data_IF_690998117164
#
_entry.id   IF_690998117164
#
_cell.length_a   1.000
_cell.length_b   1.000
_cell.length_c   1.000
_cell.angle_alpha   90.00
_cell.angle_beta   90.00
_cell.angle_gamma   90.00
#
_symmetry.space_group_name_H-M   'P 1'
#
loop_
_entity.id
_entity.type
_entity.pdbx_description
1 polymer ?
#
# COMPACT_ATOMS: atom_id res chain seq x y z
N UNK A 1 64.58 6.01 -9.59
CA UNK A 1 63.82 4.87 -9.84
C UNK A 1 62.87 4.79 -8.87
N UNK A 2 61.21 5.06 -8.84
CA UNK A 2 60.15 4.09 -7.86
C UNK A 2 60.17 3.30 -7.33
N UNK A 3 60.04 3.16 -6.43
CA UNK A 3 59.35 2.18 -5.49
C UNK A 3 58.83 2.57 -4.02
N UNK A 4 57.58 3.17 -4.36
CA UNK A 4 56.69 3.39 -2.61
C UNK A 4 56.36 2.01 -1.95
N UNK A 5 56.66 1.84 -0.81
CA UNK A 5 55.86 0.79 -0.01
C UNK A 5 54.55 1.00 0.75
N UNK A 6 53.81 0.46 0.64
CA UNK A 6 52.23 1.10 0.55
C UNK A 6 51.96 0.32 2.03
N UNK A 7 51.71 0.99 3.36
CA UNK A 7 51.06 0.81 4.36
C UNK A 7 49.86 1.47 4.29
N UNK A 8 48.86 1.34 4.88
CA UNK A 8 47.96 1.33 5.61
C UNK A 8 46.37 0.36 5.87
N UNK A 9 46.75 -0.14 7.42
CA UNK A 9 45.56 -0.67 8.06
C UNK A 9 44.78 1.20 8.24
N UNK A 10 43.34 1.16 8.02
CA UNK A 10 42.64 2.31 9.09
C UNK A 10 42.14 1.51 9.64
N UNK A 11 41.84 1.62 11.14
CA UNK A 11 40.73 1.78 11.67
C UNK A 11 39.65 2.38 11.66
N UNK A 12 38.53 1.74 11.88
CA UNK A 12 37.12 2.75 11.97
C UNK A 12 37.39 3.16 13.16
N UNK A 13 36.92 4.42 13.19
CA UNK A 13 37.10 5.50 14.18
C UNK A 13 35.14 6.00 14.58
N UNK A 14 35.07 5.17 16.05
CA UNK A 14 33.89 5.82 16.71
C UNK A 14 34.08 7.29 17.04
N UNK A 15 33.14 8.33 16.56
CA UNK A 15 32.90 9.42 16.95
C UNK A 15 32.24 9.30 18.48
N UNK A 16 33.04 10.32 19.10
CA UNK A 16 32.86 10.92 20.56
C UNK A 16 32.44 12.42 20.16
N UNK A 17 31.73 12.70 20.76
CA UNK A 17 31.21 14.02 20.43
C UNK A 17 31.64 15.01 21.93
N UNK A 18 33.27 15.80 21.61
CA UNK A 18 33.58 16.77 22.43
C UNK A 18 34.00 18.21 21.66
N UNK A 19 33.22 19.20 22.08
CA UNK A 19 32.92 20.47 21.52
C UNK A 19 33.98 21.30 22.25
N UNK A 20 34.96 22.01 22.02
CA UNK A 20 36.00 23.05 22.73
C UNK A 20 36.10 24.00 21.69
N UNK A 21 35.98 25.12 21.60
CA UNK A 21 36.32 26.09 20.54
C UNK A 21 37.66 26.60 20.65
N UNK A 22 39.02 26.03 20.25
CA UNK A 22 39.57 27.44 20.82
C UNK A 22 40.49 27.88 19.66
N UNK A 23 40.12 28.95 19.63
CA UNK A 23 40.71 30.27 18.60
C UNK A 23 42.08 30.44 18.48
N UNK A 24 42.51 29.70 17.28
CA UNK A 24 44.02 30.30 16.93
C UNK A 24 43.80 30.77 15.37
N UNK A 25 45.02 31.82 14.93
CA UNK A 25 44.89 33.07 14.14
C UNK A 25 45.98 31.69 13.20
N UNK A 26 45.78 32.05 12.17
CA UNK A 26 46.30 31.77 11.22
C UNK A 26 46.20 30.59 9.59
N UNK A 27 45.60 31.42 8.92
CA UNK A 27 45.43 30.68 7.29
C UNK A 27 44.31 29.25 7.72
N UNK A 28 43.42 29.54 8.38
CA UNK A 28 42.67 28.22 8.69
C UNK A 28 41.72 27.64 7.20
N UNK A 29 41.87 26.86 6.33
CA UNK A 29 40.67 26.48 5.49
C UNK A 29 39.58 25.85 6.67
N UNK A 30 38.66 26.86 6.16
CA UNK A 30 37.66 26.25 7.00
C UNK A 30 36.87 25.55 5.76
N UNK A 31 36.91 23.80 6.22
CA UNK A 31 36.34 22.64 5.55
C UNK A 31 34.65 22.90 6.72
N UNK A 32 33.80 23.92 5.47
CA UNK A 32 32.19 23.66 5.60
C UNK A 32 32.12 22.23 5.94
N UNK A 33 32.10 21.29 7.07
CA UNK A 33 31.52 20.17 6.64
C UNK A 33 30.35 20.60 6.49
N UNK A 34 29.84 20.38 5.32
CA UNK A 34 28.06 20.31 5.24
C UNK A 34 27.68 19.27 6.18
N UNK A 35 27.09 19.24 7.52
CA UNK A 35 26.96 18.05 7.84
C UNK A 35 25.52 17.90 7.06
N UNK A 36 25.26 16.67 6.21
CA UNK A 36 23.81 16.63 5.32
C UNK A 36 23.31 16.76 6.45
N UNK A 37 21.75 17.69 6.46
CA UNK A 37 21.18 17.17 7.59
C UNK A 37 20.72 16.06 6.88
N UNK A 38 20.34 14.88 8.59
CA UNK A 38 19.83 13.50 8.16
C UNK A 38 18.24 13.54 8.02
N UNK A 39 18.32 14.08 6.63
CA UNK A 39 16.71 13.99 6.03
C UNK A 39 16.46 12.45 6.44
N UNK A 40 15.65 11.66 7.19
CA UNK A 40 15.24 10.64 7.68
C UNK A 40 14.67 10.01 6.37
N UNK A 41 15.33 8.80 5.84
CA UNK A 41 14.67 8.85 4.62
C UNK A 41 13.32 7.58 5.26
N UNK A 42 12.04 7.70 4.52
CA UNK A 42 11.21 7.13 4.75
C UNK A 42 11.21 5.51 4.68
N UNK A 43 10.99 4.69 5.86
CA UNK A 43 11.00 3.32 6.29
C UNK A 43 12.59 3.01 5.72
N UNK A 44 13.61 3.84 6.43
CA UNK A 44 14.84 3.18 6.03
C UNK A 44 15.25 1.78 7.61
N UNK A 45 14.93 0.85 7.54
CA UNK A 45 14.85 -0.32 8.54
C UNK A 45 16.71 -0.67 8.82
N UNK A 46 17.80 -0.29 8.14
CA UNK A 46 18.76 -0.50 8.10
C UNK A 46 20.09 0.47 8.59
N UNK A 47 19.65 1.91 8.19
CA UNK A 47 20.29 2.98 8.29
C UNK A 47 21.27 3.13 6.85
N UNK A 48 21.00 2.47 5.84
CA UNK A 48 21.79 2.62 4.91
C UNK A 48 21.95 4.35 3.86
N UNK A 49 20.37 4.87 4.60
CA UNK A 49 20.08 6.02 3.92
C UNK A 49 19.39 5.90 2.16
N UNK A 50 18.54 4.66 2.42
CA UNK A 50 17.58 4.79 1.30
C UNK A 50 16.56 3.88 1.82
N UNK A 51 15.27 4.01 1.72
CA UNK A 51 13.69 3.49 2.08
C UNK A 51 13.93 2.10 1.77
N UNK A 52 13.59 1.04 2.91
CA UNK A 52 13.18 -0.62 2.65
C UNK A 52 11.88 -0.33 2.61
N UNK A 53 11.46 -1.86 2.54
CA UNK A 53 9.99 -2.14 2.83
C UNK A 53 9.76 -3.33 3.27
N UNK A 54 8.64 -2.97 4.34
CA UNK A 54 8.39 -3.62 5.49
C UNK A 54 7.09 -3.74 5.08
N UNK A 55 6.60 -5.36 4.59
CA UNK A 55 5.59 -6.70 4.44
C UNK A 55 4.68 -7.17 5.50
N UNK A 56 3.81 -6.83 5.83
CA UNK A 56 2.60 -7.82 6.65
C UNK A 56 1.61 -8.66 5.63
N UNK A 57 1.77 -10.05 6.27
CA UNK A 57 0.89 -10.98 5.06
C UNK A 57 -0.56 -10.65 6.02
N UNK A 58 -1.30 -10.98 5.57
CA UNK A 58 -3.16 -10.10 6.23
C UNK A 58 -3.67 -11.50 6.92
N UNK A 59 -2.60 -12.62 6.68
CA UNK A 59 -3.56 -14.17 6.85
C UNK A 59 -2.86 -14.88 7.70
N UNK A 60 -1.42 -15.26 7.50
CA UNK A 60 -0.70 -15.81 8.23
C UNK A 60 0.19 -14.58 9.44
N UNK A 61 -0.19 -13.58 8.96
CA UNK A 61 0.43 -12.84 10.11
C UNK A 61 1.81 -12.60 10.27
N UNK A 62 2.36 -13.24 8.96
CA UNK A 62 3.94 -13.38 8.68
C UNK A 62 4.11 -11.93 8.80
N UNK A 63 5.96 -11.35 9.32
CA UNK A 63 6.20 -9.58 9.09
C UNK A 63 7.53 -10.13 8.53
N UNK A 64 7.57 -9.81 7.45
CA UNK A 64 9.24 -9.54 6.57
C UNK A 64 9.64 -8.39 6.33
N UNK A 65 10.55 -8.08 5.50
CA UNK A 65 10.78 -7.20 5.66
C UNK A 65 12.11 -7.18 3.97
N UNK A 66 12.00 -5.89 3.17
CA UNK A 66 13.03 -5.91 2.05
C UNK A 66 14.05 -5.16 2.09
N UNK A 67 15.07 -5.25 2.06
CA UNK A 67 16.18 -4.36 1.82
C UNK A 67 15.97 -4.42 0.70
N UNK A 68 16.53 -2.66 0.79
CA UNK A 68 16.00 -1.79 -0.97
C UNK A 68 17.32 -1.30 -1.64
N UNK A 69 17.97 -0.95 -2.80
CA UNK A 69 18.92 -0.31 -3.16
C UNK A 69 18.24 0.34 -4.73
N UNK A 70 17.64 1.19 -4.71
CA UNK A 70 16.55 1.88 -5.61
C UNK A 70 15.33 0.39 -5.69
N UNK A 71 15.43 0.33 -7.65
CA UNK A 71 14.70 -0.87 -7.63
C UNK A 71 15.28 -2.14 -7.13
N UNK A 72 16.29 -2.34 -6.57
CA UNK A 72 16.61 -3.80 -6.22
C UNK A 72 16.78 -3.98 -4.81
N UNK A 73 16.05 -5.09 -4.51
CA UNK A 73 16.01 -5.96 -3.02
C UNK A 73 17.48 -6.41 -3.17
N UNK A 74 18.24 -5.85 -2.02
CA UNK A 74 19.31 -6.01 -1.73
C UNK A 74 19.68 -7.20 -0.63
N UNK A 75 18.24 -7.41 -0.13
CA UNK A 75 17.85 -8.68 0.74
C UNK A 75 16.57 -8.71 1.12
N UNK A 76 16.25 -10.22 1.41
CA UNK A 76 14.87 -9.97 2.47
C UNK A 76 14.72 -11.13 3.05
N UNK A 77 13.91 -11.26 4.03
CA UNK A 77 14.01 -12.05 5.30
C UNK A 77 12.44 -11.81 6.29
N UNK A 78 11.86 -12.89 6.55
CA UNK A 78 10.89 -12.72 7.52
C UNK A 78 11.54 -12.37 8.84
N UNK A 79 11.11 -11.58 9.66
CA UNK A 79 10.93 -10.87 10.95
C UNK A 79 10.65 -11.70 11.68
N UNK A 80 9.80 -11.82 11.85
CA UNK A 80 8.71 -12.38 12.70
C UNK A 80 7.01 -13.01 12.21
N UNK A 81 6.46 -13.81 13.11
CA UNK A 81 5.05 -13.56 12.90
C UNK A 81 3.98 -13.38 14.28
N UNK A 82 3.17 -12.67 13.74
CA UNK A 82 2.43 -12.41 14.29
C UNK A 82 0.77 -12.64 14.30
N UNK A 83 0.13 -13.86 14.69
CA UNK A 83 -0.53 -14.44 14.05
C UNK A 83 -1.83 -14.15 14.41
N UNK A 84 -2.14 -12.93 15.56
CA UNK A 84 -3.31 -11.96 15.79
C UNK A 84 -3.25 -10.61 14.75
N UNK A 85 -4.31 -11.15 14.22
CA UNK A 85 -4.79 -10.22 13.13
C UNK A 85 -5.54 -8.63 13.19
N UNK A 86 -6.09 -8.95 14.93
CA UNK A 86 -6.16 -7.72 14.94
C UNK A 86 -4.88 -6.82 15.24
N UNK A 87 -3.59 -7.30 15.91
CA UNK A 87 -2.34 -6.79 15.10
C UNK A 87 -2.56 -5.45 14.00
N UNK A 88 -2.40 -4.64 13.67
CA UNK A 88 -1.86 -3.66 12.82
C UNK A 88 -0.63 -2.71 13.06
N UNK A 89 0.21 -2.96 11.76
CA UNK A 89 1.12 -1.66 11.93
C UNK A 89 0.49 -0.48 11.42
N UNK A 90 0.80 0.59 12.47
CA UNK A 90 -0.09 1.87 12.31
C UNK A 90 0.80 3.01 12.11
N UNK A 91 2.39 2.46 11.83
CA UNK A 91 3.27 3.49 11.59
C UNK A 91 4.60 2.77 11.64
N UNK A 92 5.70 3.77 10.35
CA UNK A 92 7.48 2.85 10.59
C UNK A 92 7.78 4.21 10.84
N UNK A 93 9.37 4.33 11.16
CA UNK A 93 9.60 5.54 11.85
C UNK A 93 10.50 5.32 12.52
N UNK A 94 11.88 6.07 12.76
CA UNK A 94 12.67 5.83 13.96
C UNK A 94 12.95 6.53 15.04
N UNK A 95 11.84 5.49 16.39
CA UNK A 95 11.91 5.97 17.52
C UNK A 95 12.19 6.32 18.41
N UNK A 96 13.77 5.27 17.95
CA UNK A 96 14.54 5.92 19.43
C UNK A 96 15.82 6.73 18.99
N UNK A 97 15.84 7.01 17.60
CA UNK A 97 17.13 8.22 16.71
C UNK A 97 18.52 7.33 16.93
N UNK A 98 18.99 6.37 16.39
CA UNK A 98 19.51 5.40 15.86
C UNK A 98 19.70 5.07 14.45
N UNK A 99 18.88 6.21 13.88
CA UNK A 99 18.83 6.46 12.35
C UNK A 99 17.94 5.19 11.21
N UNK A 100 17.31 4.26 12.32
CA UNK A 100 16.82 3.32 11.56
C UNK A 100 15.25 3.07 12.21
N UNK A 101 14.74 3.22 10.87
CA UNK A 101 13.03 3.14 11.07
C UNK A 101 12.64 2.05 12.01
N UNK A 102 11.37 2.16 12.93
CA UNK A 102 11.17 1.18 14.16
C UNK A 102 9.56 1.13 13.27
N UNK A 103 8.69 0.06 13.89
CA UNK A 103 7.55 -0.26 13.64
C UNK A 103 6.60 -0.40 15.08
N UNK A 104 5.29 0.90 14.55
CA UNK A 104 4.45 0.92 15.55
C UNK A 104 3.12 0.25 15.19
N UNK A 105 2.88 -0.65 15.99
CA UNK A 105 1.75 -1.45 16.12
C UNK A 105 0.90 -0.93 17.17
N UNK A 106 -0.63 -1.38 16.35
CA UNK A 106 -2.23 -0.95 17.10
C UNK A 106 -2.66 -2.27 17.49
N UNK A 107 -3.29 -2.40 18.45
CA UNK A 107 -4.51 -3.67 18.76
C UNK A 107 -5.72 -2.90 18.61
N UNK A 108 -6.57 -3.45 17.35
CA UNK A 108 -7.87 -3.20 17.11
C UNK A 108 -9.00 -3.26 18.15
N UNK A 109 -8.62 -4.69 19.19
CA UNK A 109 -9.93 -4.40 20.02
C UNK A 109 -9.34 -3.41 21.23
N UNK A 110 -8.01 -4.16 21.77
CA UNK A 110 -7.60 -3.76 23.08
C UNK A 110 -7.35 -1.98 23.56
N UNK A 111 -7.12 -1.84 22.22
CA UNK A 111 -6.26 -0.46 22.60
C UNK A 111 -4.66 -0.35 22.43
N UNK A 112 -3.92 -1.87 22.90
CA UNK A 112 -2.50 -1.49 22.52
C UNK A 112 -1.67 -1.16 22.00
N UNK A 113 -0.90 -0.23 22.26
CA UNK A 113 -0.13 0.39 21.41
C UNK A 113 1.70 0.03 21.80
N UNK A 114 1.59 -0.57 20.61
CA UNK A 114 3.21 -1.73 20.93
C UNK A 114 3.86 -1.19 19.91
N UNK A 115 5.29 -1.26 20.24
CA UNK A 115 6.71 -0.50 19.33
C UNK A 115 7.42 -2.03 19.02
N UNK A 116 8.14 -1.97 18.03
CA UNK A 116 9.34 -2.64 17.89
C UNK A 116 10.62 -2.24 17.74
N UNK A 117 11.18 -1.90 17.85
CA UNK A 117 12.76 -1.36 17.94
C UNK A 117 13.67 -2.20 17.02
N UNK A 118 14.06 -1.69 15.79
CA UNK A 118 14.78 -2.30 14.62
C UNK A 118 16.46 -2.07 14.48
N UNK A 119 17.03 -3.15 14.00
CA UNK A 119 17.76 -2.82 12.98
C UNK A 119 18.24 -4.36 11.87
N UNK A 120 17.79 -3.44 10.96
CA UNK A 120 17.43 -3.94 9.65
C UNK A 120 16.44 -5.56 10.02
N UNK A 121 16.70 -6.50 9.65
CA UNK A 121 15.54 -7.57 10.24
C UNK A 121 15.32 -8.05 11.47
N UNK A 122 16.55 -7.50 12.17
CA UNK A 122 16.48 -8.02 13.64
C UNK A 122 15.69 -6.71 14.83
N UNK A 123 14.67 -7.55 15.65
CA UNK A 123 14.05 -6.99 16.79
C UNK A 123 14.81 -6.66 17.91
N UNK A 124 15.28 -5.59 17.87
CA UNK A 124 16.59 -5.16 19.29
C UNK A 124 15.54 -5.12 20.20
N UNK A 125 14.68 -4.58 20.21
CA UNK A 125 13.21 -4.72 21.73
C UNK A 125 12.16 -4.39 20.92
N UNK A 126 10.95 -5.15 21.81
CA UNK A 126 9.50 -4.78 21.62
C UNK A 126 9.15 -4.80 23.09
N UNK A 127 8.04 -3.84 22.84
CA UNK A 127 7.20 -3.48 24.24
C UNK A 127 5.63 -2.78 23.71
N UNK A 128 5.06 -2.59 24.44
CA UNK A 128 3.50 -2.14 25.00
C UNK A 128 4.19 -0.41 25.42
N UNK A 129 3.88 0.24 24.83
CA UNK A 129 4.13 2.15 24.66
C UNK A 129 3.02 2.36 25.80
N UNK A 130 1.62 2.02 25.56
CA UNK A 130 0.35 2.29 26.02
C UNK A 130 -0.94 1.59 25.35
N UNK A 131 -1.79 1.71 26.58
CA UNK A 131 -3.24 1.13 25.74
C UNK A 131 -4.17 1.83 25.36
N UNK A 132 -4.28 2.50 24.72
CA UNK A 132 -5.63 3.66 23.91
C UNK A 132 -6.92 3.05 23.99
N UNK A 133 -8.02 2.55 25.33
CA UNK A 133 -8.97 2.01 25.70
C UNK A 133 -9.79 3.14 24.99
N UNK A 134 -9.94 4.22 24.50
CA UNK A 134 -11.20 4.47 23.33
C UNK A 134 -10.30 4.59 21.74
N UNK A 135 -11.39 3.55 21.37
CA UNK A 135 -10.82 3.22 19.75
C UNK A 135 -11.13 4.65 19.13
N UNK A 136 -11.78 5.01 18.94
CA UNK A 136 -11.92 6.26 18.05
C UNK A 136 -10.62 7.00 18.11
N UNK A 137 -9.91 7.04 19.28
CA UNK A 137 -8.24 7.60 18.75
C UNK A 137 -7.82 6.90 17.28
N UNK A 138 -7.49 7.85 16.46
CA UNK A 138 -6.56 6.91 15.47
C UNK A 138 -5.43 7.09 15.20
N UNK A 139 -4.28 6.33 15.19
CA UNK A 139 -2.86 7.07 14.68
C UNK A 139 -3.01 7.23 13.50
N UNK A 140 -2.77 8.56 13.09
CA UNK A 140 -2.91 9.30 11.41
C UNK A 140 -1.50 9.28 11.09
N UNK A 141 -0.35 9.53 11.85
CA UNK A 141 0.94 9.42 11.11
C UNK A 141 1.59 9.21 12.26
N UNK A 142 3.06 9.26 11.91
CA UNK A 142 4.53 9.32 12.64
C UNK A 142 5.56 9.96 11.19
N UNK A 143 6.11 10.66 12.35
CA UNK A 143 7.14 11.49 12.06
C UNK A 143 7.68 12.45 13.12
N UNK A 144 8.77 12.90 13.20
CA UNK A 144 9.70 13.88 14.10
C UNK A 144 9.05 14.91 13.72
N UNK A 145 8.16 15.18 14.70
CA UNK A 145 7.29 16.82 14.85
C UNK A 145 8.34 17.49 16.12
N UNK A 146 9.27 17.48 16.84
CA UNK A 146 10.14 18.20 17.34
C UNK A 146 11.42 18.54 16.76
N UNK A 147 11.82 17.52 16.03
CA UNK A 147 13.43 18.05 15.39
C UNK A 147 14.19 17.08 16.08
N UNK A 148 13.75 16.37 17.28
CA UNK A 148 14.93 15.77 18.43
C UNK A 148 15.46 14.38 17.79
N UNK A 149 15.45 13.90 16.38
CA UNK A 149 15.66 12.83 15.64
C UNK A 149 15.11 11.81 15.79
N UNK A 150 14.04 11.81 17.07
CA UNK A 150 13.42 11.01 17.15
C UNK A 150 11.68 10.89 16.26
N UNK A 151 10.67 9.72 15.72
CA UNK A 151 9.43 9.35 15.08
C UNK A 151 8.70 9.72 16.25
N UNK A 152 7.72 10.62 16.19
CA UNK A 152 6.13 11.09 16.76
C UNK A 152 5.09 10.45 16.58
N UNK A 153 4.15 10.62 17.27
CA UNK A 153 2.99 9.42 16.80
C UNK A 153 1.84 10.75 16.71
N UNK A 154 1.05 10.94 15.45
CA UNK A 154 0.05 11.95 15.79
C UNK A 154 -1.15 11.13 16.08
N UNK A 155 -1.83 11.36 16.40
CA UNK A 155 -3.56 11.00 16.76
C UNK A 155 -4.62 12.11 16.16
N UNK A 156 -5.90 11.26 15.62
CA UNK A 156 -7.01 11.90 15.64
C UNK A 156 -8.17 11.03 16.17
N UNK A 157 -8.79 11.91 16.93
CA UNK A 157 -10.03 11.33 17.24
C UNK A 157 -11.34 11.22 16.02
N UNK A 158 -11.96 9.98 15.73
CA UNK A 158 -12.58 10.13 14.89
C UNK A 158 -14.35 10.52 14.94
N UNK A 159 -14.08 11.01 16.04
CA UNK A 159 -15.91 11.48 16.30
C UNK A 159 -15.80 13.12 16.62
N UNK A 160 -15.11 13.35 17.56
CA UNK A 160 -14.64 14.88 18.27
C UNK A 160 -13.82 15.71 17.30
N UNK A 161 -12.82 15.14 16.35
CA UNK A 161 -12.32 15.11 15.38
C UNK A 161 -10.98 15.78 16.18
N UNK A 162 -10.84 15.48 17.41
CA UNK A 162 -9.55 16.63 18.81
C UNK A 162 -8.55 15.67 17.89
N UNK A 163 -7.14 16.35 17.87
CA UNK A 163 -5.91 15.78 17.29
C UNK A 163 -4.87 15.88 18.69
N UNK A 164 -4.22 14.80 18.58
CA UNK A 164 -3.47 14.99 19.84
C UNK A 164 -1.73 14.25 19.06
N UNK A 165 -0.80 14.51 19.77
CA UNK A 165 0.30 14.45 19.47
C UNK A 165 0.74 13.59 20.62
N UNK A 166 1.83 11.96 20.45
CA UNK A 166 2.84 11.59 21.28
C UNK A 166 4.25 12.17 21.08
N UNK A 167 5.07 12.66 21.75
CA UNK A 167 6.69 13.22 21.76
C UNK A 167 6.97 11.85 22.06
N UNK A 168 7.94 10.82 21.56
CA UNK A 168 8.10 9.80 21.79
C UNK A 168 9.57 9.40 22.09
N UNK A 169 10.26 9.08 22.76
CA UNK A 169 11.67 8.66 23.12
C UNK A 169 11.80 6.46 23.04
N UNK A 170 12.07 6.02 22.55
CA UNK A 170 11.84 4.83 21.97
C UNK A 170 10.80 3.82 22.08
N UNK A 171 10.54 3.12 23.01
CA UNK A 171 9.19 2.76 23.59
C UNK A 171 8.24 3.18 24.45
N UNK A 172 9.00 4.48 25.04
CA UNK A 172 8.12 5.55 25.70
C UNK A 172 7.56 6.81 25.11
N UNK A 173 6.39 6.50 25.43
CA UNK A 173 5.54 8.36 25.52
C UNK A 173 6.56 9.28 26.55
N UNK A 174 7.15 10.07 25.87
CA UNK A 174 7.76 11.37 27.19
C UNK A 174 6.64 12.04 27.01
N UNK A 175 5.53 12.50 26.50
CA UNK A 175 4.90 13.58 26.38
C UNK A 175 3.68 13.37 25.55
N UNK A 176 2.50 14.35 26.20
CA UNK A 176 1.24 13.65 25.12
C UNK A 176 0.30 14.83 25.08
N UNK A 177 -0.13 15.61 24.34
CA UNK A 177 -1.29 16.67 24.33
C UNK A 177 -2.71 16.62 23.09
N UNK A 178 -3.11 17.22 23.21
CA UNK A 178 -3.69 17.82 22.61
C UNK A 178 -3.61 18.79 21.79
N UNK A 179 -3.45 18.98 20.35
CA UNK A 179 -2.72 20.27 19.74
C UNK A 179 -3.71 20.81 18.72
N UNK A 180 -4.85 20.67 18.72
CA UNK A 180 -6.13 20.96 18.07
C UNK A 180 -7.30 20.06 17.56
N UNK A 181 -8.17 21.13 17.66
CA UNK A 181 -9.72 20.14 17.18
C UNK A 181 -10.28 20.33 15.65
N UNK A 182 -10.22 19.60 14.59
CA UNK A 182 -10.91 19.83 13.63
C UNK A 182 -12.17 18.75 13.59
N UNK A 183 -13.44 19.22 13.79
CA UNK A 183 -14.35 18.79 13.74
C UNK A 183 -15.35 18.43 12.34
N UNK A 184 -14.95 19.53 11.34
CA UNK A 184 -15.22 18.58 10.06
C UNK A 184 -14.35 17.27 9.21
N UNK A 185 -15.55 16.04 9.66
CA UNK A 185 -15.09 14.71 9.26
C UNK A 185 -14.08 14.70 8.04
N UNK A 186 -14.50 15.80 7.39
CA UNK A 186 -13.93 15.46 5.64
C UNK A 186 -12.75 16.15 5.60
N UNK A 187 -12.48 16.55 6.38
CA UNK A 187 -10.96 16.87 6.58
C UNK A 187 -10.47 15.22 7.44
N UNK A 188 -9.23 14.69 6.33
CA UNK A 188 -8.13 13.76 6.80
C UNK A 188 -6.98 14.32 6.65
N UNK A 189 -6.09 13.72 7.50
CA UNK A 189 -4.80 13.42 7.59
C UNK A 189 -4.41 13.12 6.12
N UNK A 190 -3.72 12.70 5.31
CA UNK A 190 -2.67 12.63 4.97
C UNK A 190 -1.96 12.26 4.36
N UNK A 191 -0.57 13.02 4.97
CA UNK A 191 0.71 12.86 5.05
C UNK A 191 1.13 13.53 6.30
N UNK A 192 2.17 12.68 6.55
CA UNK A 192 3.25 13.51 7.55
C UNK A 192 4.66 13.80 7.46
N UNK A 193 5.44 14.65 6.78
CA UNK A 193 6.86 15.25 6.84
C UNK A 193 6.53 16.40 6.66
N UNK A 194 8.74 16.20 6.44
CA UNK A 194 8.79 18.02 6.63
C UNK A 194 8.44 18.92 5.37
N UNK A 195 7.34 19.81 5.63
CA UNK A 195 7.09 20.48 4.21
C UNK A 195 7.75 21.44 3.75
N UNK A 196 8.74 22.28 4.66
CA UNK A 196 9.19 23.50 4.55
C UNK A 196 10.47 23.83 4.74
N UNK A 197 11.48 22.43 5.33
CA UNK A 197 12.49 21.98 4.93
C UNK A 197 13.41 22.27 6.70
N UNK A 198 12.03 22.74 7.77
CA UNK A 198 12.93 22.83 8.82
C UNK A 198 13.76 21.53 9.78
N UNK A 199 13.65 20.56 8.99
CA UNK A 199 13.81 19.23 10.23
C UNK A 199 12.93 18.91 10.65
N UNK A 200 11.62 18.99 10.81
CA UNK A 200 10.45 18.96 11.78
C UNK A 200 9.22 18.48 10.69
N UNK A 201 8.27 17.11 11.24
CA UNK A 201 7.34 17.14 10.57
C UNK A 201 6.50 17.39 10.53
N UNK A 202 5.76 18.30 9.69
CA UNK A 202 4.17 18.73 9.36
C UNK A 202 3.51 17.69 9.18
N UNK A 203 2.25 18.16 9.07
CA UNK A 203 0.96 17.63 8.64
C UNK A 203 0.39 17.98 7.63
N UNK A 204 -0.07 17.44 6.35
CA UNK A 204 -0.62 17.28 5.38
C UNK A 204 -2.14 16.68 5.99
N UNK A 205 -3.22 18.00 5.05
CA UNK A 205 -4.94 17.78 5.32
C UNK A 205 -4.89 17.31 4.09
N UNK A 206 -6.36 16.47 3.49
CA UNK A 206 -7.35 16.68 2.30
C UNK A 206 -8.39 16.57 2.85
N UNK A 207 -9.65 17.81 2.47
CA UNK A 207 -10.52 17.67 2.66
C UNK A 207 -11.26 16.93 1.37
N UNK A 208 -12.40 15.63 2.17
CA UNK A 208 -12.69 14.78 1.19
C UNK A 208 -13.78 15.03 -0.08
N UNK A 209 -14.73 16.39 0.25
CA UNK A 209 -15.62 16.63 -0.47
C UNK A 209 -14.78 18.07 -1.45
N UNK A 210 -14.17 19.21 -1.37
CA UNK A 210 -14.27 20.22 -1.57
C UNK A 210 -12.45 19.52 -2.52
N UNK A 211 -11.71 19.03 -1.90
CA UNK A 211 -10.12 18.25 -2.48
C UNK A 211 -9.18 19.46 -2.10
N UNK A 212 -9.80 20.51 -1.05
CA UNK A 212 -8.72 21.55 -0.58
C UNK A 212 -7.72 20.93 0.09
N UNK A 213 -6.46 20.70 -0.26
CA UNK A 213 -5.04 20.05 0.47
C UNK A 213 -4.59 21.61 1.61
N UNK A 214 -4.28 21.08 2.47
CA UNK A 214 -4.06 22.42 3.95
C UNK A 214 -2.80 21.78 4.43
N UNK A 215 -2.11 22.47 4.46
CA UNK A 215 -0.58 22.12 5.51
C UNK A 215 -0.29 23.06 6.80
N UNK A 216 0.02 21.80 7.84
CA UNK A 216 0.03 22.77 9.21
C UNK A 216 1.21 22.10 9.40
N UNK A 217 2.56 23.53 9.27
CA UNK A 217 3.65 23.61 9.72
C UNK A 217 3.26 23.45 11.11
N UNK A 218 4.77 22.13 11.78
CA UNK A 218 4.98 22.02 13.12
C UNK A 218 5.88 22.37 13.97
N UNK A 219 6.09 22.55 15.06
CA UNK A 219 7.09 22.36 15.60
C UNK A 219 6.68 22.18 17.62
N UNK A 220 6.58 20.70 17.41
CA UNK A 220 6.14 19.83 18.55
C UNK A 220 5.34 19.73 18.38
N UNK A 221 4.27 20.35 19.36
CA UNK A 221 2.62 20.04 19.87
C UNK A 221 2.35 21.66 19.71
N UNK A 222 2.98 22.63 18.75
CA UNK A 222 2.42 24.04 18.17
C UNK A 222 2.33 23.36 16.94
N UNK A 223 1.43 24.46 16.44
CA UNK A 223 0.97 24.33 14.83
C UNK A 223 1.79 26.65 14.60
N UNK A 224 2.57 26.27 14.08
CA UNK A 224 3.88 27.52 13.59
C UNK A 224 3.05 28.39 12.43
N UNK A 225 1.74 27.46 11.70
CA UNK A 225 1.14 27.77 10.62
C UNK A 225 0.45 26.85 9.93
N UNK A 226 -0.69 27.42 9.43
CA UNK A 226 -1.79 26.55 8.92
C UNK A 226 -2.24 27.65 7.21
N UNK A 227 -2.21 26.50 6.02
CA UNK A 227 -3.19 27.38 4.96
C UNK A 227 -3.36 26.03 3.94
N UNK A 228 -4.20 26.58 3.09
CA UNK A 228 -4.27 25.93 2.15
C UNK A 228 -2.94 26.04 1.13
N UNK A 229 -2.96 24.90 0.66
CA UNK A 229 -1.47 24.51 -0.74
C UNK A 229 -2.39 24.85 -1.64
N UNK A 230 -3.54 23.67 -1.97
CA UNK A 230 -3.70 23.78 -3.38
C UNK A 230 -5.54 23.70 -3.39
N UNK A 231 -6.31 23.84 -4.11
CA UNK A 231 -8.00 22.72 -3.99
C UNK A 231 -7.50 21.76 -5.49
N UNK A 232 -8.07 20.58 -5.12
CA UNK A 232 -7.80 19.62 -6.46
C UNK A 232 -9.41 19.35 -6.69
N UNK A 233 -9.78 20.28 -7.85
CA UNK A 233 -11.23 19.67 -8.36
C UNK A 233 -11.74 18.59 -8.50
N UNK A 234 -10.34 17.68 -9.10
CA UNK A 234 -10.94 16.51 -9.72
C UNK A 234 -10.68 15.43 -8.60
N UNK A 235 -11.86 14.85 -7.39
CA UNK A 235 -11.62 13.95 -6.32
C UNK A 235 -11.08 12.53 -6.82
N UNK A 236 -10.68 12.35 -8.18
CA UNK A 236 -10.08 10.72 -8.50
C UNK A 236 -8.75 11.25 -7.85
N UNK A 237 -8.43 12.35 -7.94
CA UNK A 237 -6.53 12.51 -7.62
C UNK A 237 -6.76 11.93 -5.71
N UNK A 238 -5.84 11.19 -5.56
CA UNK A 238 -5.51 11.37 -4.11
C UNK A 238 -4.09 11.41 -3.28
N UNK A 239 -3.89 12.37 -2.54
CA UNK A 239 -2.51 12.43 -2.26
C UNK A 239 -2.14 11.27 -1.27
N UNK A 240 -1.59 10.30 -2.04
CA UNK A 240 -1.04 9.01 -1.44
C UNK A 240 0.29 9.59 -0.65
N UNK A 241 0.88 8.79 0.66
CA UNK A 241 1.53 8.84 1.68
C UNK A 241 3.00 8.14 0.59
N UNK A 242 3.86 8.74 0.77
CA UNK A 242 5.11 8.17 0.12
C UNK A 242 5.56 6.68 0.50
N UNK A 243 4.78 6.17 -0.82
CA UNK A 243 4.97 4.75 -0.72
C UNK A 243 4.89 4.28 -1.98
N UNK A 244 5.82 3.54 -2.52
CA UNK A 244 5.72 2.72 -3.77
C UNK A 244 4.57 2.17 -4.25
N UNK A 245 3.75 2.54 -4.76
CA UNK A 245 2.64 1.94 -5.72
C UNK A 245 2.98 0.84 -6.74
N UNK A 246 2.61 -0.42 -6.04
CA UNK A 246 3.08 -1.25 -7.31
C UNK A 246 1.77 -2.05 -7.80
N UNK A 247 1.07 -1.01 -8.06
CA UNK A 247 -0.43 -1.35 -9.41
C UNK A 247 -1.04 -3.13 -9.28
N UNK A 248 -1.35 -2.77 -8.18
CA UNK A 248 -2.33 -3.75 -7.51
C UNK A 248 -3.74 -3.28 -8.21
N UNK A 249 -4.65 -4.04 -8.26
CA UNK A 249 -6.33 -4.47 -8.80
C UNK A 249 -7.01 -4.69 -8.23
N UNK A 250 -8.32 -4.45 -7.39
CA UNK A 250 -8.92 -5.34 -6.61
C UNK A 250 -9.93 -5.98 -7.43
N UNK A 251 -10.47 -7.40 -6.89
CA UNK A 251 -11.32 -8.27 -7.28
C UNK A 251 -12.82 -7.75 -7.85
N UNK A 252 -13.08 -8.46 -8.74
CA UNK A 252 -14.36 -7.91 -9.57
C UNK A 252 -15.74 -7.78 -9.24
N UNK A 253 -15.71 -8.33 -7.90
CA UNK A 253 -17.02 -8.86 -7.06
C UNK A 253 -16.88 -8.10 -6.21
N UNK A 254 -18.04 -7.96 -4.79
CA UNK A 254 -18.70 -7.54 -4.12
C UNK A 254 -17.56 -8.31 -2.89
N UNK A 255 -17.54 -7.48 -1.79
CA UNK A 255 -16.92 -7.93 -0.58
C UNK A 255 -17.65 -9.30 0.05
N UNK A 256 -16.77 -10.27 0.56
CA UNK A 256 -17.34 -11.41 1.25
C UNK A 256 -18.10 -12.14 0.23
N UNK A 257 -18.00 -12.17 -1.47
CA UNK A 257 -17.75 -13.35 -1.83
C UNK A 257 -16.85 -13.90 -2.14
N UNK A 258 -17.00 -15.05 -2.17
CA UNK A 258 -16.12 -16.10 -2.51
C UNK A 258 -16.23 -16.56 -4.26
N UNK A 259 -15.22 -16.51 -5.00
CA UNK A 259 -15.65 -16.84 -6.62
C UNK A 259 -14.79 -18.09 -6.68
N UNK A 260 -14.94 -19.12 -7.67
CA UNK A 260 -13.89 -20.20 -7.94
C UNK A 260 -13.56 -20.03 -9.52
N UNK A 261 -12.52 -20.22 -9.51
CA UNK A 261 -12.12 -20.42 -11.29
C UNK A 261 -12.54 -21.66 -11.87
N UNK A 262 -13.30 -21.49 -12.48
CA UNK A 262 -14.24 -22.39 -13.04
C UNK A 262 -13.57 -22.77 -14.46
N UNK A 263 -13.08 -21.94 -15.07
CA UNK A 263 -11.51 -22.43 -16.34
C UNK A 263 -10.57 -21.55 -16.02
N UNK A 264 -9.53 -21.81 -16.32
CA UNK A 264 -8.38 -21.03 -16.54
C UNK A 264 -7.52 -21.08 -17.98
N UNK A 265 -6.57 -20.44 -18.06
CA UNK A 265 -5.00 -20.58 -18.28
C UNK A 265 -4.95 -21.35 -19.78
N UNK A 266 -5.64 -21.35 -21.01
CA UNK A 266 -4.77 -22.11 -21.87
C UNK A 266 -5.07 -23.49 -21.75
N UNK A 267 -6.75 -23.66 -21.68
CA UNK A 267 -7.46 -25.02 -21.25
C UNK A 267 -7.87 -25.70 -22.72
N UNK A 268 -7.65 -26.32 -23.03
CA UNK A 268 -8.57 -27.40 -24.04
C UNK A 268 -9.88 -26.56 -24.52
N UNK A 269 -10.44 -26.19 -23.81
CA UNK A 269 -12.25 -25.61 -24.08
C UNK A 269 -12.50 -23.90 -24.71
N UNK A 270 -11.39 -22.99 -24.24
CA UNK A 270 -11.90 -22.19 -24.61
C UNK A 270 -10.81 -20.61 -24.90
N UNK A 271 -10.00 -20.62 -24.40
CA UNK A 271 -8.36 -19.73 -24.23
C UNK A 271 -7.42 -20.31 -24.73
N UNK A 272 -7.15 -20.60 -25.48
CA UNK A 272 -5.99 -21.50 -25.93
C UNK A 272 -5.01 -20.42 -26.73
N UNK A 273 -5.28 -18.75 -26.74
CA UNK A 273 -4.50 -17.97 -27.05
C UNK A 273 -4.21 -17.05 -26.13
N UNK A 274 -5.24 -16.89 -24.73
CA UNK A 274 -5.35 -15.94 -23.84
C UNK A 274 -4.70 -16.33 -22.37
N UNK A 275 -5.00 -15.44 -21.76
CA UNK A 275 -4.53 -15.51 -20.52
C UNK A 275 -5.95 -15.16 -19.71
N UNK A 276 -7.01 -15.76 -19.97
CA UNK A 276 -8.52 -15.37 -19.37
C UNK A 276 -8.62 -16.34 -18.38
N UNK A 277 -9.43 -15.51 -17.01
CA UNK A 277 -10.02 -16.67 -16.58
C UNK A 277 -11.52 -16.64 -16.40
N UNK A 278 -12.46 -17.25 -16.13
CA UNK A 278 -13.83 -17.67 -16.15
C UNK A 278 -14.31 -17.67 -14.48
N UNK A 279 -14.39 -17.38 -14.19
CA UNK A 279 -15.06 -16.98 -12.61
C UNK A 279 -16.72 -17.43 -12.22
N UNK A 280 -17.21 -18.20 -11.35
CA UNK A 280 -18.47 -18.53 -11.20
C UNK A 280 -18.50 -18.62 -9.60
N UNK A 281 -19.72 -18.23 -9.01
CA UNK A 281 -19.96 -18.50 -7.23
C UNK A 281 -20.36 -20.20 -6.94
N UNK A 282 -20.47 -20.85 -8.17
CA UNK A 282 -20.67 -22.28 -7.76
C UNK A 282 -19.20 -22.78 -7.20
N UNK A 283 -19.18 -23.41 -6.03
CA UNK A 283 -18.50 -23.94 -5.41
C UNK A 283 -18.11 -25.47 -6.04
N UNK A 284 -19.11 -26.18 -6.15
CA UNK A 284 -19.50 -27.61 -6.59
C UNK A 284 -19.37 -27.56 -8.30
N UNK A 285 -18.80 -27.38 -9.17
CA UNK A 285 -18.93 -27.36 -10.76
C UNK A 285 -18.09 -28.28 -10.94
N UNK A 286 -18.27 -28.71 -12.28
CA UNK A 286 -18.33 -29.89 -13.02
C UNK A 286 -16.88 -29.85 -13.49
N UNK A 287 -16.50 -30.73 -14.28
CA UNK A 287 -14.33 -30.48 -14.63
C UNK A 287 -14.26 -29.66 -15.76
N UNK A 288 -15.43 -29.26 -16.42
CA UNK A 288 -14.89 -29.18 -17.65
C UNK A 288 -16.19 -27.56 -17.93
N UNK A 289 -16.74 -27.04 -16.55
CA UNK A 289 -17.99 -26.34 -16.78
C UNK A 289 -18.13 -25.26 -15.38
N UNK A 290 -18.21 -24.23 -15.80
CA UNK A 290 -18.87 -22.66 -14.89
C UNK A 290 -20.34 -23.03 -14.25
N UNK A 291 -20.82 -24.40 -13.89
CA UNK A 291 -22.18 -24.62 -13.78
C UNK A 291 -22.04 -25.41 -12.31
N UNK A 292 -23.16 -25.48 -11.48
CA UNK A 292 -22.77 -25.92 -10.03
C UNK A 292 -23.15 -27.52 -10.63
N UNK A 293 -23.41 -28.60 -9.60
CA UNK A 293 -22.96 -29.64 -9.78
C UNK A 293 -24.88 -30.53 -9.90
N UNK A 294 -24.95 -29.25 -9.18
CA UNK A 294 -27.41 -29.73 -9.34
C UNK A 294 -27.66 -29.28 -11.06
N UNK A 295 -26.54 -28.78 -11.24
CA UNK A 295 -27.63 -28.57 -13.33
C UNK A 295 -27.56 -27.05 -13.26
N UNK A 296 -27.60 -26.03 -12.64
CA UNK A 296 -27.72 -24.86 -12.34
C UNK A 296 -26.89 -24.11 -13.37
N UNK A 297 -27.15 -23.71 -14.92
CA UNK A 297 -26.39 -23.20 -15.96
C UNK A 297 -26.09 -21.47 -15.55
N UNK A 298 -27.09 -21.05 -14.57
CA UNK A 298 -27.55 -19.60 -14.22
C UNK A 298 -27.40 -18.92 -12.92
N UNK A 299 -26.19 -20.06 -11.69
CA UNK A 299 -26.11 -20.45 -10.51
C UNK A 299 -25.56 -18.64 -10.38
N UNK A 300 -24.55 -18.10 -11.20
CA UNK A 300 -23.77 -16.48 -11.17
C UNK A 300 -24.85 -15.55 -11.32
N UNK A 301 -25.80 -15.89 -12.23
CA UNK A 301 -26.62 -14.98 -12.83
C UNK A 301 -27.13 -13.87 -12.02
N UNK A 302 -27.41 -12.33 -12.41
CA UNK A 302 -27.50 -11.25 -11.44
C UNK A 302 -26.37 -10.78 -10.50
N UNK A 303 -25.40 -11.60 -9.92
CA UNK A 303 -24.42 -10.90 -9.37
C UNK A 303 -23.88 -9.80 -9.66
N UNK A 304 -23.65 -9.07 -9.06
CA UNK A 304 -22.72 -7.38 -9.14
C UNK A 304 -21.48 -7.75 -9.88
N UNK A 305 -20.80 -7.26 -11.04
CA UNK A 305 -19.43 -7.06 -11.56
C UNK A 305 -19.54 -5.76 -10.78
N UNK A 306 -18.08 -5.38 -10.37
CA UNK A 306 -17.14 -4.40 -9.86
C UNK A 306 -16.11 -4.37 -10.58
N UNK A 307 -15.65 -2.51 -10.65
CA UNK A 307 -14.32 -2.58 -11.61
C UNK A 307 -13.05 -2.85 -9.94
N UNK A 308 -12.22 -3.14 -11.20
CA UNK A 308 -11.08 -4.39 -10.38
C UNK A 308 -9.95 -2.83 -9.83
N UNK A 309 -9.86 -1.68 -10.51
CA UNK A 309 -9.69 -0.51 -10.84
C UNK A 309 -10.02 0.79 -11.24
N UNK A 310 -9.58 1.74 -10.60
CA UNK A 310 -10.22 2.91 -11.59
C UNK A 310 -9.61 2.70 -13.29
N UNK A 311 -10.58 3.73 -13.82
CA UNK A 311 -10.32 3.55 -15.30
C UNK A 311 -11.48 4.18 -16.04
N UNK A 312 -11.44 4.18 -17.53
CA UNK A 312 -12.28 4.58 -18.58
C UNK A 312 -12.76 3.19 -19.36
N UNK A 313 -13.98 3.17 -19.48
CA UNK A 313 -15.04 2.20 -20.19
C UNK A 313 -15.33 2.12 -21.75
N UNK A 314 -14.79 1.38 -22.01
CA UNK A 314 -15.00 1.58 -23.79
C UNK A 314 -15.97 -0.19 -24.23
N UNK A 315 -16.89 -0.05 -24.79
CA UNK A 315 -17.01 -1.37 -25.33
C UNK A 315 -16.25 -2.03 -26.46
N UNK A 316 -16.14 -3.34 -25.92
CA UNK A 316 -15.41 -4.18 -27.40
C UNK A 316 -16.87 -4.47 -27.87
N UNK A 317 -17.79 -5.45 -27.49
CA UNK A 317 -19.02 -5.65 -28.49
C UNK A 317 -20.66 -5.86 -27.46
N UNK A 318 -20.93 -6.53 -28.07
CA UNK A 318 -22.22 -6.58 -27.28
C UNK A 318 -22.44 -7.43 -25.99
N UNK A 319 -21.01 -7.94 -25.23
CA UNK A 319 -20.72 -8.72 -24.46
C UNK A 319 -19.47 -8.72 -23.90
N UNK A 320 -18.82 -8.26 -24.26
CA UNK A 320 -17.49 -7.53 -23.72
C UNK A 320 -17.30 -6.31 -23.70
N UNK A 321 -16.53 -6.37 -22.29
CA UNK A 321 -15.88 -4.19 -22.33
C UNK A 321 -14.45 -4.22 -21.87
N UNK A 322 -13.97 -3.11 -22.20
CA UNK A 322 -12.82 -2.69 -21.69
C UNK A 322 -12.68 -1.62 -20.59
N UNK A 323 -11.76 -1.84 -19.81
CA UNK A 323 -11.48 -0.92 -19.07
C UNK A 323 -10.14 -0.24 -18.75
N UNK A 324 -9.69 0.43 -19.14
CA UNK A 324 -8.40 0.97 -19.54
C UNK A 324 -7.95 1.39 -18.01
N UNK A 325 -6.60 1.36 -17.31
CA UNK A 325 -6.46 1.14 -16.36
C UNK A 325 -5.00 2.15 -16.22
N UNK A 326 -4.31 1.97 -17.35
CA UNK A 326 -3.22 2.76 -17.83
C UNK A 326 -3.03 3.07 -18.97
N UNK A 327 -1.91 3.99 -19.73
CA UNK A 327 -1.76 4.08 -21.05
C UNK A 327 -1.26 2.51 -21.34
N UNK A 328 -0.72 1.74 -20.64
CA UNK A 328 -0.48 0.70 -20.97
C UNK A 328 -1.07 -0.38 -20.70
N UNK A 329 -2.00 -0.47 -19.82
CA UNK A 329 -2.59 -1.34 -19.16
C UNK A 329 -4.12 -1.38 -19.45
N UNK A 330 -5.13 -2.76 -19.92
CA UNK A 330 -6.48 -2.61 -19.39
C UNK A 330 -6.85 -3.98 -19.33
N UNK A 331 -8.05 -3.82 -18.79
CA UNK A 331 -9.06 -5.24 -18.40
C UNK A 331 -9.81 -5.43 -18.75
N UNK A 332 -10.45 -6.53 -20.08
CA UNK A 332 -11.35 -7.07 -20.84
C UNK A 332 -12.08 -8.17 -19.59
N UNK A 333 -13.13 -7.35 -19.27
CA UNK A 333 -14.19 -7.91 -18.14
C UNK A 333 -15.69 -8.30 -19.27
N UNK A 334 -16.09 -9.33 -18.98
CA UNK A 334 -16.96 -10.45 -20.05
C UNK A 334 -18.53 -10.85 -19.77
N UNK A 335 -19.08 -11.06 -19.84
CA UNK A 335 -20.54 -11.85 -19.77
C UNK A 335 -21.34 -10.96 -19.16
N UNK A 336 -21.51 -9.87 -18.76
CA UNK A 336 -22.17 -9.06 -18.26
C UNK A 336 -23.44 -8.06 -19.00
N UNK A 337 -25.12 -8.00 -18.41
CA UNK A 337 -25.28 -6.96 -18.04
C UNK A 337 -25.47 -6.32 -17.63
N UNK A 338 -24.53 -5.34 -18.65
CA UNK A 338 -23.68 -3.69 -18.21
C UNK A 338 -25.01 -3.08 -17.66
N UNK A 339 -24.37 -2.09 -16.88
CA UNK A 339 -25.08 -1.07 -16.06
C UNK A 339 -24.29 0.60 -16.64
N UNK A 340 -23.11 0.94 -17.08
CA UNK A 340 -21.66 1.19 -17.41
C UNK A 340 -22.22 2.07 -18.98
N UNK A 341 -21.97 3.21 -18.48
CA UNK A 341 -21.86 3.48 -20.48
C UNK A 341 -20.65 3.80 -20.91
N UNK A 342 -20.22 3.31 -22.59
CA UNK A 342 -19.12 3.54 -23.32
C UNK A 342 -18.49 4.95 -22.98
N UNK A 343 -17.60 4.61 -22.63
CA UNK A 343 -16.46 5.93 -22.08
C UNK A 343 -16.92 6.42 -20.56
N UNK A 344 -17.57 5.56 -20.45
CA UNK A 344 -17.91 6.07 -18.46
C UNK A 344 -16.56 6.11 -17.81
N UNK A 345 -16.01 6.94 -16.76
CA UNK A 345 -14.81 6.57 -16.02
C UNK A 345 -15.64 6.09 -14.66
N UNK A 346 -15.05 5.41 -14.52
CA UNK A 346 -14.94 4.60 -12.93
C UNK A 346 -14.03 4.45 -12.15
N UNK A 347 -14.21 4.43 -10.88
CA UNK A 347 -13.47 4.09 -9.59
C UNK A 347 -13.24 2.41 -8.80
N UNK A 348 -12.17 2.24 -8.53
CA UNK A 348 -11.85 0.98 -8.02
C UNK A 348 -13.78 0.28 -7.26
N UNK A 349 -14.10 -0.59 -7.35
CA UNK A 349 -15.94 -1.05 -6.86
C UNK A 349 -16.81 -0.40 -7.81
N UNK A 350 -16.75 0.78 -8.56
CA UNK A 350 -17.62 1.05 -9.32
C UNK A 350 -18.62 -0.30 -9.62
N UNK A 351 -19.99 -0.27 -9.59
CA UNK A 351 -21.17 -0.80 -10.57
C UNK A 351 -20.48 -1.28 -11.56
N UNK A 352 -20.16 -2.01 -12.76
CA UNK A 352 -20.10 -2.45 -13.67
C UNK A 352 -21.07 -2.88 -14.82
N UNK A 353 -21.75 -3.73 -13.77
CA UNK A 353 -23.14 -4.64 -14.46
C UNK A 353 -23.24 -5.61 -13.40
N UNK A 354 -24.40 -7.07 -14.13
CA UNK A 354 -24.27 -7.86 -13.49
C UNK A 354 -23.91 -9.34 -14.05
N UNK A 355 -23.59 -10.37 -13.88
CA UNK A 355 -23.23 -11.63 -14.63
C UNK A 355 -24.42 -11.86 -15.01
N UNK A 356 -24.37 -11.73 -16.51
CA UNK A 356 -25.85 -12.15 -17.68
C UNK A 356 -26.23 -13.82 -17.30
N UNK A 357 -27.30 -13.76 -17.61
CA UNK A 357 -27.71 -15.07 -17.86
C UNK A 357 -27.45 -15.98 -18.62
N UNK A 358 -27.00 -17.60 -18.80
CA UNK A 358 -26.92 -18.21 -19.73
C UNK A 358 -27.48 -18.36 -21.25
N UNK A 359 -26.24 -17.71 -21.99
CA UNK A 359 -26.79 -17.60 -23.43
C UNK A 359 -25.63 -18.60 -24.45
N UNK A 360 -26.02 -18.44 -25.69
CA UNK A 360 -25.10 -18.78 -26.62
C UNK A 360 -23.44 -18.07 -26.41
N UNK A 361 -23.51 -16.52 -26.03
CA UNK A 361 -22.19 -16.08 -26.19
C UNK A 361 -21.92 -15.95 -24.80
N UNK A 362 -21.99 -16.54 -24.18
CA UNK A 362 -20.96 -17.09 -23.00
C UNK A 362 -21.19 -18.57 -22.48
N UNK A 363 -20.61 -19.14 -23.64
CA UNK A 363 -20.92 -20.72 -23.49
C UNK A 363 -21.80 -21.42 -23.17
N UNK A 364 -23.07 -20.87 -22.78
CA UNK A 364 -24.14 -21.55 -22.25
C UNK A 364 -24.31 -21.33 -20.81
N UNK A 365 -22.97 -20.95 -19.61
CA UNK A 365 -23.51 -20.73 -18.81
C UNK A 365 -23.02 -19.32 -18.24
N UNK A 366 -24.06 -19.16 -16.81
CA UNK A 366 -23.95 -17.69 -16.30
C UNK A 366 -22.20 -18.10 -15.76
N UNK A 367 -21.02 -16.86 -15.99
CA UNK A 367 -20.36 -16.36 -15.41
C UNK A 367 -19.53 -15.37 -15.62
N UNK A 368 -18.62 -14.96 -14.97
CA UNK A 368 -17.42 -13.61 -15.55
C UNK A 368 -16.40 -13.93 -16.52
N UNK A 369 -15.87 -13.65 -17.59
CA UNK A 369 -14.85 -13.61 -18.04
C UNK A 369 -13.78 -12.48 -17.45
N UNK A 370 -12.56 -12.72 -16.93
CA UNK A 370 -12.05 -11.51 -16.67
C UNK A 370 -9.87 -11.93 -17.77
N UNK A 371 -9.74 -10.72 -18.71
CA UNK A 371 -7.92 -10.80 -19.14
C UNK A 371 -7.57 -9.34 -18.70
N UNK A 372 -6.16 -9.44 -18.25
CA UNK A 372 -5.78 -8.26 -18.42
C UNK A 372 -4.95 -7.90 -19.93
N UNK A 373 -4.48 -6.96 -20.02
CA UNK A 373 -3.82 -6.68 -21.68
C UNK A 373 -2.93 -5.48 -21.45
N UNK A 374 -1.90 -5.68 -22.03
CA UNK A 374 -0.75 -4.90 -22.20
C UNK A 374 -1.10 -3.51 -23.25
N UNK A 375 -1.61 -3.26 -23.31
CA UNK A 375 -2.85 -1.99 -24.36
C UNK A 375 -3.55 -1.48 -23.80
N UNK A 376 -3.85 -0.24 -24.36
CA UNK A 376 -4.65 1.11 -23.36
C UNK A 376 -6.14 0.47 -23.74
N UNK A 377 -6.53 -0.38 -25.03
CA UNK A 377 -7.52 -0.60 -25.82
C UNK A 377 -8.01 -1.64 -25.93
N UNK A 378 -7.63 -2.79 -24.91
CA UNK A 378 -7.52 -4.38 -24.81
C UNK A 378 -7.65 -5.34 -25.90
N UNK A 379 -6.29 -4.49 -26.87
CA UNK A 379 -5.95 -5.31 -28.45
C UNK A 379 -6.12 -6.82 -28.30
N UNK A 380 -6.57 -7.39 -29.21
CA UNK A 380 -6.11 -9.06 -29.61
C UNK A 380 -4.73 -9.09 -29.64
N UNK A 381 -3.92 -10.79 -28.88
CA UNK A 381 -2.74 -10.74 -28.70
C UNK A 381 -1.70 -10.27 -27.87
N UNK A 382 -2.38 -8.98 -27.21
CA UNK A 382 -1.69 -8.46 -26.25
C UNK A 382 -2.51 -8.57 -24.48
N UNK A 383 -2.63 -10.28 -24.10
CA UNK A 383 -2.89 -10.67 -23.39
C UNK A 383 -1.68 -10.79 -22.51
N UNK A 384 -1.98 -11.03 -21.43
CA UNK A 384 -0.41 -10.51 -20.42
C UNK A 384 -1.08 -11.56 -19.11
N UNK A 385 0.24 -12.66 -18.47
CA UNK A 385 -0.62 -13.01 -16.96
C UNK A 385 -0.84 -12.02 -15.92
N UNK A 386 -1.29 -12.24 -14.74
CA UNK A 386 -2.39 -11.46 -13.45
C UNK A 386 -1.59 -11.60 -12.67
N UNK A 387 0.13 -10.62 -12.76
CA UNK A 387 0.91 -10.61 -11.70
C UNK A 387 1.14 -9.28 -11.54
N UNK A 388 2.17 -9.29 -10.42
CA UNK A 388 2.09 -7.85 -10.27
C UNK A 388 3.36 -7.42 -11.34
N UNK A 389 4.16 -8.31 -11.85
CA UNK A 389 5.24 -7.24 -13.02
C UNK A 389 4.61 -7.17 -14.36
N UNK A 390 3.45 -7.19 -14.58
CA UNK A 390 2.57 -7.14 -15.54
C UNK A 390 1.46 -6.05 -14.77
N UNK A 391 1.47 -5.87 -13.61
CA UNK A 391 1.10 -4.65 -12.72
C UNK A 391 -0.87 -5.11 -12.95
N UNK A 392 -1.01 -6.20 -12.62
CA UNK A 392 -1.93 -6.88 -12.72
C UNK A 392 -2.39 -7.78 -11.72
N UNK A 393 -1.57 -8.03 -10.43
CA UNK A 393 -2.10 -8.70 -9.31
C UNK A 393 -3.46 -8.50 -8.87
N UNK A 394 -4.22 -9.10 -8.12
CA UNK A 394 -5.60 -9.20 -7.72
C UNK A 394 -4.86 -9.28 -6.39
N UNK A 395 -5.69 -8.24 -5.67
CA UNK A 395 -5.68 -7.45 -3.82
C UNK A 395 -6.13 -9.12 -3.28
N UNK A 396 -5.06 -9.33 -2.30
CA UNK A 396 -4.92 -10.85 -1.11
C UNK A 396 -4.96 -11.53 -2.20
N UNK A 397 -4.71 -12.06 -3.36
CA UNK A 397 -4.51 -12.91 -4.52
C UNK A 397 -2.53 -13.11 -4.97
N UNK A 398 -2.09 -14.04 -4.73
CA UNK A 398 -1.03 -14.44 -5.09
C UNK A 398 -0.80 -14.33 -6.47
N UNK A 399 0.68 -13.98 -7.37
CA UNK A 399 0.65 -14.01 -8.58
C UNK A 399 0.30 -14.89 -9.38
N UNK A 400 -0.73 -14.88 -10.61
CA UNK A 400 -1.17 -15.87 -11.30
C UNK A 400 -0.50 -15.82 -12.81
N UNK A 401 1.09 -16.25 -12.52
CA UNK A 401 1.70 -16.43 -13.70
C UNK A 401 1.73 -17.70 -14.71
N UNK A 402 2.36 -17.64 -15.83
CA UNK A 402 2.33 -18.48 -17.03
C UNK A 402 2.57 -19.55 -16.13
N UNK A 403 1.24 -21.05 -16.15
CA UNK A 403 1.51 -22.19 -16.22
C UNK A 403 1.77 -22.87 -17.14
N UNK A 404 2.77 -23.25 -17.71
CA UNK A 404 3.10 -24.55 -19.23
C UNK A 404 2.64 -25.70 -18.61
N UNK A 405 1.79 -26.03 -17.53
CA UNK A 405 1.03 -27.65 -16.95
C UNK A 405 -0.31 -27.19 -17.25
N UNK A 406 -1.77 -27.90 -17.57
CA UNK A 406 -2.37 -28.20 -17.84
C UNK A 406 -3.75 -28.09 -16.77
N UNK A 407 -2.98 -27.69 -16.06
CA UNK A 407 -4.18 -27.35 -14.64
C UNK A 407 -3.88 -25.75 -14.26
N UNK A 408 -4.52 -25.37 -14.89
CA UNK A 408 -4.50 -23.58 -14.58
C UNK A 408 -5.30 -23.37 -13.10
N UNK A 409 -5.42 -22.70 -12.83
CA UNK A 409 -5.91 -22.04 -11.54
C UNK A 409 -7.45 -22.60 -11.49
N UNK A 410 -7.99 -23.53 -12.06
CA UNK A 410 -9.04 -24.20 -11.79
C UNK A 410 -9.52 -24.68 -10.54
N UNK A 411 -10.31 -24.80 -10.18
CA UNK A 411 -10.84 -24.71 -8.74
C UNK A 411 -10.84 -23.38 -7.54
N UNK A 412 -9.62 -22.80 -7.61
CA UNK A 412 -8.84 -22.28 -6.83
C UNK A 412 -10.05 -21.36 -6.27
N UNK A 413 -9.91 -20.82 -5.38
CA UNK A 413 -10.84 -20.02 -4.68
C UNK A 413 -10.40 -18.59 -4.61
N UNK A 414 -11.34 -17.71 -5.07
CA UNK A 414 -10.48 -16.20 -4.83
C UNK A 414 -11.73 -15.51 -3.82
N UNK A 415 -11.38 -15.24 -2.88
CA UNK A 415 -12.28 -14.52 -1.97
C UNK A 415 -12.01 -13.13 -1.78
N UNK A 416 -13.01 -12.03 -1.65
CA UNK A 416 -12.67 -10.52 -1.76
C UNK A 416 -12.81 -10.56 0.19
N UNK A 417 -11.78 -10.32 0.48
CA UNK A 417 -11.74 -9.37 2.22
C UNK A 417 -12.65 -8.21 2.49
N UNK A 418 -12.94 -7.85 3.44
CA UNK A 418 -14.08 -6.82 4.22
C UNK A 418 -13.15 -5.40 3.27
#
# INVERSE_FOLDING_TARGET
MTKTFNFCSVAVLKYVALATVGVFSSVGLVLALSIPSLATTASDLDGDGKSDILWRHAVSGSVGAWLMNGLSRREAREIAVEPDQNWKVVGVGDLDGDGKSDVLWRHAVSGSVDGWLMNGFSRKSAGTILVEQDQNWKVVGVGDLDGDGKSDVLWRHAVSGSVGAWLMNGLSRREAREIAVEPDQNWKVVGVGDLDGDGKSDVLWRHAVSGSVDGWLMNGFSRKSAGTILVEQDQNWKVLPSRSDTGQIGLPFANNQTWYVCQGYQGYISHQSTFGLDLSVAKDFGTNSCYAADGNVNKSAGQPILAPAAGTISYINSDLVCLQIAPDRSLLIGHMDRRVSNGAVVTQNSLLGTVSQAADANGGFAHIHVEARKHPTCAPGTSVPLTSVNGFQFDGVENLPDLTERNDYFKKSLTKPY
#
